data_IF_677486321728
#
_entry.id   IF_677486321728
#
_cell.length_a   1.000
_cell.length_b   1.000
_cell.length_c   1.000
_cell.angle_alpha   90.00
_cell.angle_beta   90.00
_cell.angle_gamma   90.00
#
_symmetry.space_group_name_H-M   'P 1'
#
loop_
_entity.id
_entity.type
_entity.pdbx_description
1 polymer ?
#
# COMPACT_ATOMS: atom_id res chain seq x y z
N UNK A 1 -5.29 -33.63 -13.02
CA UNK A 1 -6.09 -33.29 -12.11
C UNK A 1 -4.88 -33.70 -10.77
N UNK A 2 -3.52 -32.91 -10.96
CA UNK A 2 -2.93 -33.44 -9.81
C UNK A 2 -2.83 -32.02 -8.89
N UNK A 3 -3.08 -30.95 -9.75
CA UNK A 3 -2.80 -29.52 -8.86
C UNK A 3 -3.70 -29.52 -7.68
N UNK A 4 -5.15 -29.87 -7.71
CA UNK A 4 -5.84 -29.61 -6.48
C UNK A 4 -5.91 -30.46 -5.87
N UNK A 5 -5.10 -31.18 -5.93
CA UNK A 5 -4.69 -32.39 -4.58
C UNK A 5 -3.26 -31.95 -3.66
N UNK A 6 -2.60 -30.65 -4.76
CA UNK A 6 -1.41 -30.46 -4.08
C UNK A 6 -1.31 -29.41 -2.82
N UNK A 7 -1.18 -29.88 -1.41
CA UNK A 7 -0.86 -29.11 0.04
C UNK A 7 -0.28 -27.56 -0.61
N UNK A 8 0.62 -27.72 -1.60
CA UNK A 8 1.84 -26.41 -1.66
C UNK A 8 0.75 -25.87 -2.25
N UNK A 9 -0.08 -25.75 -3.67
CA UNK A 9 -0.92 -25.05 -4.10
C UNK A 9 -1.99 -24.36 -3.51
N UNK A 10 -2.61 -24.93 -2.17
CA UNK A 10 -3.35 -24.35 -1.75
C UNK A 10 -2.68 -23.51 -0.23
N UNK A 11 -1.65 -23.64 0.02
CA UNK A 11 -0.74 -22.71 0.84
C UNK A 11 -0.69 -21.28 -0.03
N UNK A 12 0.17 -21.64 -0.95
CA UNK A 12 0.28 -20.49 -1.69
C UNK A 12 -1.37 -19.36 -2.74
N UNK A 13 -1.89 -19.85 -2.75
CA UNK A 13 -3.58 -19.69 -2.99
C UNK A 13 -3.66 -18.85 -1.57
N UNK A 14 -4.14 -19.45 -0.73
CA UNK A 14 -4.33 -18.88 0.85
C UNK A 14 -3.26 -17.58 0.70
N UNK A 15 -1.63 -17.79 0.92
CA UNK A 15 -0.90 -16.46 1.44
C UNK A 15 -1.46 -15.29 0.30
N UNK A 16 -1.46 -15.84 -0.86
CA UNK A 16 -1.97 -14.69 -1.99
C UNK A 16 -3.44 -13.95 -1.86
N UNK A 17 -4.41 -14.91 -1.14
CA UNK A 17 -5.55 -14.44 -1.06
C UNK A 17 -5.21 -13.66 0.03
N UNK A 18 -4.84 -13.80 1.17
CA UNK A 18 -4.30 -13.07 1.84
C UNK A 18 -3.62 -11.53 2.30
N UNK A 19 -2.51 -12.09 1.12
CA UNK A 19 -1.82 -10.96 1.05
C UNK A 19 -2.48 -9.86 0.03
N UNK A 20 -3.26 -9.93 -0.33
CA UNK A 20 -4.19 -9.30 -1.34
C UNK A 20 -5.34 -8.55 -0.75
N UNK A 21 -6.28 -9.10 0.24
CA UNK A 21 -6.75 -8.79 1.18
C UNK A 21 -6.48 -8.06 2.26
N UNK A 22 -5.22 -8.09 2.97
CA UNK A 22 -4.84 -6.85 3.51
C UNK A 22 -3.93 -5.76 3.07
N UNK A 23 -3.27 -5.53 1.73
CA UNK A 23 -2.75 -4.81 0.55
C UNK A 23 -3.97 -4.15 0.43
N UNK A 24 -4.78 -4.70 -0.37
CA UNK A 24 -6.70 -3.56 -0.54
C UNK A 24 -7.34 -2.81 0.54
N UNK A 25 -6.98 -3.50 1.42
CA UNK A 25 -8.01 -3.32 3.07
C UNK A 25 -6.83 -1.77 3.24
N UNK A 26 -5.64 -2.46 3.22
CA UNK A 26 -4.89 -1.24 4.44
C UNK A 26 -4.46 0.33 3.56
N UNK A 27 -4.70 -0.01 2.18
CA UNK A 27 -4.33 0.72 0.91
C UNK A 27 -5.34 2.26 1.10
N UNK A 28 -6.63 1.23 0.97
CA UNK A 28 -7.73 1.74 0.94
C UNK A 28 -8.31 2.68 2.07
N UNK A 29 -8.05 1.86 3.29
CA UNK A 29 -8.07 2.66 4.54
C UNK A 29 -7.35 3.58 5.12
N UNK A 30 -6.37 3.74 4.68
CA UNK A 30 -5.04 4.50 5.06
C UNK A 30 -5.31 5.69 3.66
N UNK A 31 -5.64 5.33 2.58
CA UNK A 31 -5.76 6.64 1.53
C UNK A 31 -6.79 7.44 1.79
N UNK A 32 -8.35 6.97 2.23
CA UNK A 32 -9.10 7.28 3.02
C UNK A 32 -8.76 8.31 4.09
N UNK A 33 -8.32 7.89 4.79
CA UNK A 33 -8.07 8.37 6.22
C UNK A 33 -7.15 9.74 5.88
N UNK A 34 -5.84 9.81 5.07
CA UNK A 34 -5.01 10.82 4.68
C UNK A 34 -5.99 11.75 3.37
N UNK A 35 -6.77 11.29 2.85
CA UNK A 35 -8.00 11.86 1.43
C UNK A 35 -8.42 12.80 2.49
N UNK A 36 -9.30 12.18 3.83
CA UNK A 36 -10.49 13.08 4.55
C UNK A 36 -9.38 14.39 5.43
N UNK A 37 -8.23 13.44 5.79
CA UNK A 37 -7.09 14.80 6.37
C UNK A 37 -6.73 15.90 5.55
N UNK A 38 -6.33 15.44 4.23
CA UNK A 38 -6.03 16.72 3.10
C UNK A 38 -7.60 17.07 2.63
N UNK A 39 -8.78 16.73 2.78
CA UNK A 39 -9.87 17.73 2.38
C UNK A 39 -9.82 18.97 2.86
N UNK A 40 -9.75 19.34 4.03
CA UNK A 40 -9.21 20.67 4.67
C UNK A 40 -8.62 21.84 3.78
N UNK A 41 -8.34 22.53 3.98
CA UNK A 41 -7.72 23.98 3.62
C UNK A 41 -6.90 24.11 4.47
N UNK A 42 -5.17 24.37 3.73
CA UNK A 42 -3.86 24.67 5.10
C UNK A 42 -2.73 24.60 3.85
N UNK A 43 -2.11 25.26 4.50
CA UNK A 43 -1.29 26.32 4.28
C UNK A 43 -0.41 25.44 2.92
N UNK A 44 0.02 24.41 3.13
CA UNK A 44 1.75 23.41 2.87
C UNK A 44 0.55 22.42 1.63
N UNK A 45 -0.75 21.97 1.45
CA UNK A 45 -1.46 21.43 0.34
C UNK A 45 -0.85 20.98 -0.29
N UNK A 46 -0.31 21.82 -1.04
CA UNK A 46 0.18 20.90 -2.61
C UNK A 46 1.12 20.20 -2.34
N UNK A 47 2.34 20.91 -1.26
CA UNK A 47 3.64 20.57 -1.23
C UNK A 47 3.59 18.99 -0.60
N UNK A 48 2.74 18.85 0.15
CA UNK A 48 2.28 17.85 1.00
C UNK A 48 1.67 16.85 0.17
N UNK A 49 0.75 17.06 -0.60
CA UNK A 49 0.45 16.29 -1.99
C UNK A 49 1.20 15.16 -2.98
N UNK A 50 2.19 16.83 -3.19
CA UNK A 50 3.18 15.84 -4.47
C UNK A 50 4.21 15.00 -3.76
N UNK A 51 4.63 14.95 -2.38
CA UNK A 51 5.17 14.21 -1.15
C UNK A 51 4.07 13.11 -1.45
N UNK A 52 3.41 12.78 -1.01
CA UNK A 52 2.58 11.53 -1.08
C UNK A 52 2.18 11.13 -2.10
N UNK A 53 2.08 11.92 -3.44
CA UNK A 53 2.42 11.23 -4.84
C UNK A 53 4.10 10.61 -4.92
N UNK A 54 5.05 10.88 -4.51
CA UNK A 54 6.13 10.83 -4.92
C UNK A 54 6.53 9.23 -5.04
N UNK A 55 5.73 8.58 -3.39
CA UNK A 55 5.83 7.17 -2.99
C UNK A 55 5.42 6.69 -4.52
N UNK A 56 4.20 6.78 -5.15
CA UNK A 56 3.66 6.02 -6.42
C UNK A 56 4.10 5.73 -7.20
N UNK A 57 4.82 7.37 -7.47
CA UNK A 57 5.75 7.61 -9.12
C UNK A 57 6.70 7.13 -8.97
N UNK A 58 7.59 7.04 -7.85
CA UNK A 58 9.27 6.10 -7.94
C UNK A 58 8.92 5.11 -8.13
N UNK A 59 10.07 4.53 -9.09
CA UNK A 59 10.27 2.99 -9.62
C UNK A 59 10.48 2.24 -8.50
N UNK A 60 9.94 1.27 -8.87
CA UNK A 60 9.82 0.13 -7.84
C UNK A 60 11.08 -0.61 -7.44
N UNK A 61 11.79 -0.92 -8.36
CA UNK A 61 12.33 -1.55 -8.07
C UNK A 61 13.95 -0.77 -7.02
N UNK A 62 14.22 0.49 -7.23
CA UNK A 62 14.49 1.55 -6.43
C UNK A 62 13.96 1.52 -5.37
N UNK A 63 12.70 1.73 -4.81
CA UNK A 63 12.28 1.32 -3.53
C UNK A 63 12.00 -0.09 -3.16
N UNK A 64 12.33 -0.87 -3.58
CA UNK A 64 12.75 -2.28 -2.77
C UNK A 64 14.36 -2.19 -2.39
N UNK A 65 15.18 -1.51 -3.06
CA UNK A 65 16.58 -1.53 -2.62
C UNK A 65 16.51 -0.66 -1.19
N UNK A 66 16.24 0.37 -1.36
CA UNK A 66 15.73 1.80 -0.23
C UNK A 66 15.44 0.47 1.26
N UNK A 67 13.99 -0.37 0.70
CA UNK A 67 13.20 -0.82 1.62
C UNK A 67 14.34 -1.88 2.23
N UNK A 68 15.14 -2.38 1.71
CA UNK A 68 16.22 -3.46 1.56
C UNK A 68 17.12 -2.97 2.57
N UNK A 69 17.60 -1.84 2.00
CA UNK A 69 18.64 -1.18 3.09
C UNK A 69 18.16 -0.37 4.57
N UNK A 70 16.99 0.20 4.93
CA UNK A 70 15.91 0.46 5.78
C UNK A 70 15.85 -0.63 6.75
N UNK A 71 15.92 -1.85 6.41
CA UNK A 71 15.46 -3.17 7.08
C UNK A 71 16.17 -3.73 7.32
N UNK A 72 17.78 -3.66 6.73
CA UNK A 72 18.71 -4.64 7.49
C UNK A 72 18.55 -4.93 8.68
N UNK A 73 19.02 -6.25 8.97
CA UNK A 73 19.39 -6.77 10.62
C UNK A 73 20.49 -6.21 11.04
N UNK A 74 21.64 -5.82 10.50
CA UNK A 74 22.92 -5.09 11.16
C UNK A 74 22.95 -3.63 11.10
N UNK A 75 22.52 -2.92 10.46
CA UNK A 75 22.77 -1.03 10.41
C UNK A 75 21.24 -0.56 10.03
N UNK A 76 20.49 -1.59 10.04
CA UNK A 76 19.00 -0.82 9.42
C UNK A 76 18.07 0.15 10.20
N UNK A 77 18.37 1.57 9.94
CA UNK A 77 17.49 2.44 10.48
C UNK A 77 16.57 2.60 11.05
N UNK A 78 15.84 1.13 10.34
CA UNK A 78 14.63 0.95 11.14
C UNK A 78 14.36 -0.01 12.64
N UNK A 79 15.50 -0.63 12.46
CA UNK A 79 16.22 -1.20 13.40
C UNK A 79 16.63 -0.72 15.10
N UNK A 80 17.58 0.49 14.20
CA UNK A 80 17.85 1.46 15.30
C UNK A 80 16.50 2.04 15.92
N UNK A 81 15.50 2.48 14.98
CA UNK A 81 14.34 3.35 15.94
C UNK A 81 13.88 2.40 16.93
N UNK A 82 13.03 1.15 16.09
CA UNK A 82 12.32 -0.08 16.91
C UNK A 82 13.14 -0.38 17.86
N UNK A 83 14.51 -0.83 18.42
CA UNK A 83 14.87 -1.27 19.28
C UNK A 83 15.31 -0.44 20.39
N UNK A 84 16.29 0.37 19.85
CA UNK A 84 17.30 1.43 20.61
C UNK A 84 16.51 2.66 21.26
N UNK A 85 15.56 3.12 20.37
CA UNK A 85 14.83 4.61 20.39
C UNK A 85 13.20 4.13 21.21
N UNK A 86 12.22 3.33 20.61
CA UNK A 86 10.93 2.98 20.87
C UNK A 86 11.02 1.80 21.75
N UNK A 87 11.92 0.98 21.93
CA UNK A 87 12.32 -0.06 22.92
C UNK A 87 10.57 -0.93 23.00
N UNK A 88 10.24 -0.87 21.52
CA UNK A 88 8.88 -1.31 20.85
C UNK A 88 9.44 -3.52 21.06
N UNK A 89 10.94 -4.02 20.60
CA UNK A 89 11.00 -4.96 20.86
C UNK A 89 12.55 -5.08 21.27
N UNK A 90 13.19 -6.40 21.90
CA UNK A 90 14.37 -6.26 22.92
C UNK A 90 14.53 -6.99 22.26
N UNK A 91 15.03 -7.29 20.69
CA UNK A 91 15.57 -7.64 19.82
C UNK A 91 15.20 -7.55 18.30
N UNK A 92 15.75 -6.54 17.22
CA UNK A 92 15.38 -6.49 15.96
C UNK A 92 14.67 -8.01 15.43
N UNK A 93 13.56 -7.68 14.87
CA UNK A 93 12.86 -8.84 14.29
C UNK A 93 14.31 -9.26 13.16
N UNK A 94 14.09 -10.37 12.33
CA UNK A 94 14.70 -10.85 11.85
C UNK A 94 13.84 -10.71 10.08
N UNK A 95 13.71 -9.20 9.98
CA UNK A 95 12.68 -8.99 8.64
C UNK A 95 12.49 -10.11 7.26
N UNK A 96 14.17 -10.13 6.96
CA UNK A 96 14.08 -11.33 5.51
C UNK A 96 14.46 -12.74 5.76
N UNK A 97 14.63 -13.12 7.24
CA UNK A 97 15.25 -14.59 7.25
C UNK A 97 14.19 -15.45 7.99
N UNK A 98 13.04 -14.68 8.54
CA UNK A 98 11.80 -15.44 9.26
C UNK A 98 10.75 -15.22 8.23
N UNK A 99 9.89 -16.06 7.93
CA UNK A 99 8.78 -15.54 7.00
C UNK A 99 7.63 -15.25 7.42
N UNK A 100 7.31 -15.08 8.87
CA UNK A 100 6.15 -13.95 9.28
C UNK A 100 6.53 -12.63 9.49
N UNK A 101 7.86 -12.07 10.29
CA UNK A 101 8.55 -10.71 9.81
C UNK A 101 8.75 -10.57 8.04
N UNK A 102 8.79 -11.39 7.48
CA UNK A 102 8.85 -11.24 5.73
C UNK A 102 7.82 -10.65 5.05
N UNK A 103 6.38 -11.42 5.93
CA UNK A 103 5.66 -11.35 5.32
C UNK A 103 4.82 -9.60 5.47
N UNK A 104 4.87 -9.37 6.85
CA UNK A 104 4.17 -7.85 7.25
C UNK A 104 5.35 -7.69 6.72
N UNK A 105 6.48 -7.30 6.70
CA UNK A 105 7.27 -6.29 5.66
C UNK A 105 7.07 -6.18 4.31
N UNK A 106 6.49 -7.42 3.64
CA UNK A 106 5.91 -6.77 2.54
C UNK A 106 4.53 -6.30 2.17
N UNK A 107 4.11 -6.53 3.11
CA UNK A 107 2.36 -6.35 3.34
C UNK A 107 2.27 -4.62 3.39
N UNK A 108 3.43 -4.11 4.80
CA UNK A 108 3.84 -2.63 4.73
C UNK A 108 4.23 -1.98 3.83
N UNK A 109 4.92 -2.69 3.17
CA UNK A 109 5.73 -1.83 1.85
C UNK A 109 4.81 -1.78 1.34
N UNK A 110 4.20 -2.99 0.18
CA UNK A 110 3.21 -2.96 -0.43
C UNK A 110 1.71 -1.34 -0.26
N UNK A 111 0.97 -1.68 1.06
CA UNK A 111 0.86 -0.41 1.25
C UNK A 111 1.09 0.86 1.44
N UNK A 112 2.10 1.32 1.71
CA UNK A 112 2.47 2.47 1.54
C UNK A 112 2.96 2.76 0.23
N UNK A 113 3.58 1.90 -0.61
CA UNK A 113 3.50 2.05 -2.18
C UNK A 113 2.09 2.24 -2.88
N UNK A 114 0.87 1.68 -2.41
CA UNK A 114 -0.01 1.74 -2.98
C UNK A 114 -1.41 2.75 -2.46
N UNK A 115 -1.06 3.04 -1.46
CA UNK A 115 -1.90 4.18 -0.30
C UNK A 115 -2.62 5.40 -1.45
N UNK A 116 -1.20 5.90 -2.25
CA UNK A 116 -1.40 7.60 -2.64
C UNK A 116 -2.36 7.23 -4.09
N UNK A 117 -2.53 6.00 -4.61
CA UNK A 117 -3.41 6.03 -5.74
C UNK A 117 -5.01 6.49 -5.20
N UNK A 118 -5.09 5.21 -3.91
CA UNK A 118 -6.43 5.10 -3.35
C UNK A 118 -6.40 7.01 -2.51
N UNK A 119 -5.45 7.47 -2.14
CA UNK A 119 -5.75 8.80 -1.71
C UNK A 119 -6.30 10.03 -2.29
N UNK A 120 -5.30 9.77 -3.69
CA UNK A 120 -5.81 11.09 -4.87
C UNK A 120 -7.24 10.34 -5.11
N UNK A 121 -7.84 9.12 -5.20
CA UNK A 121 -8.98 8.64 -5.38
C UNK A 121 -9.71 9.38 -5.06
N UNK A 122 -10.22 8.74 -3.82
CA UNK A 122 -10.50 9.25 -2.61
C UNK A 122 -10.92 11.22 -2.28
N UNK A 123 -9.86 11.60 -2.69
CA UNK A 123 -9.68 12.99 -2.62
C UNK A 123 -10.31 13.74 -3.92
N UNK A 124 -10.26 13.22 -4.61
CA UNK A 124 -11.19 13.89 -5.66
C UNK A 124 -12.51 13.70 -5.84
N UNK A 125 -13.20 12.91 -5.12
CA UNK A 125 -14.72 12.04 -4.86
C UNK A 125 -15.21 13.63 -3.75
N UNK A 126 -14.09 13.56 -2.60
CA UNK A 126 -14.92 14.28 -1.43
C UNK A 126 -14.67 15.98 -2.06
N UNK A 127 -13.65 16.35 -2.99
CA UNK A 127 -13.77 17.58 -3.26
C UNK A 127 -15.27 18.16 -4.20
N UNK A 128 -16.01 16.99 -4.96
CA UNK A 128 -17.11 17.20 -5.69
C UNK A 128 -18.74 17.06 -4.48
N UNK A 129 -18.50 16.84 -3.12
CA UNK A 129 -19.67 17.03 -2.55
C UNK A 129 -19.66 18.12 -1.90
N UNK A 130 -20.79 18.61 -2.28
CA UNK A 130 -21.13 20.24 -1.91
C UNK A 130 -21.50 20.31 -0.60
N UNK A 131 -20.78 21.26 0.24
CA UNK A 131 -20.39 22.07 1.30
C UNK A 131 -21.76 22.22 2.29
N UNK A 132 -22.94 22.68 1.33
CA UNK A 132 -24.45 22.59 2.01
C UNK A 132 -24.73 21.13 2.50
N UNK A 133 -24.41 20.23 1.87
CA UNK A 133 -24.68 18.67 2.63
C UNK A 133 -24.51 18.64 4.06
N UNK A 134 -23.04 18.42 4.45
CA UNK A 134 -22.51 18.60 5.62
C UNK A 134 -23.53 20.02 6.83
N UNK A 135 -23.41 21.02 6.62
CA UNK A 135 -24.13 22.41 6.99
C UNK A 135 -25.85 21.86 7.12
N UNK A 136 -26.29 21.13 6.39
CA UNK A 136 -27.73 20.99 6.63
C UNK A 136 -27.58 19.96 7.68
N UNK A 137 -26.57 18.50 7.40
CA UNK A 137 -26.85 17.66 8.41
C UNK A 137 -25.57 18.14 10.16
N UNK A 138 -25.41 19.23 9.80
CA UNK A 138 -24.71 19.86 11.31
C UNK A 138 -26.11 20.75 11.98
N UNK A 139 -26.86 21.25 11.01
CA UNK A 139 -27.95 21.77 11.54
C UNK A 139 -29.04 21.09 12.10
N UNK A 140 -28.99 20.16 11.58
CA UNK A 140 -29.91 18.28 12.13
C UNK A 140 -29.34 18.04 13.39
N UNK A 141 -27.99 18.54 14.15
CA UNK A 141 -27.37 18.04 15.08
C UNK A 141 -26.50 16.51 15.03
N UNK A 142 -26.28 16.06 13.64
CA UNK A 142 -25.47 15.24 13.50
C UNK A 142 -24.24 15.56 13.78
N UNK A 143 -23.42 14.22 14.38
CA UNK A 143 -21.72 14.44 14.88
C UNK A 143 -20.81 13.98 13.83
N UNK A 144 -20.04 14.13 13.58
CA UNK A 144 -18.56 14.09 12.98
C UNK A 144 -18.94 11.77 12.14
N UNK A 145 -19.44 11.67 13.00
CA UNK A 145 -19.12 10.05 12.96
C UNK A 145 -20.32 9.50 11.69
N UNK A 146 -21.88 10.65 12.37
CA UNK A 146 -23.28 10.76 11.67
C UNK A 146 -23.22 11.01 10.37
N UNK A 147 -21.98 12.61 10.21
CA UNK A 147 -21.89 12.74 9.13
C UNK A 147 -21.15 12.30 8.26
N UNK A 148 -20.46 11.72 8.77
CA UNK A 148 -19.32 10.95 7.48
C UNK A 148 -20.01 9.59 7.05
N UNK A 149 -20.76 8.89 7.89
CA UNK A 149 -21.94 7.81 7.51
C UNK A 149 -22.73 8.38 6.98
N UNK A 150 -23.65 9.22 6.67
CA UNK A 150 -24.68 9.96 6.19
C UNK A 150 -24.74 10.57 4.75
N UNK A 151 -23.70 11.15 4.89
CA UNK A 151 -23.10 11.94 3.65
C UNK A 151 -21.87 11.48 2.96
N UNK A 152 -20.61 11.19 3.67
CA UNK A 152 -19.50 10.85 3.02
C UNK A 152 -19.60 9.57 2.33
N UNK A 153 -19.75 8.41 3.72
CA UNK A 153 -19.66 7.69 2.91
C UNK A 153 -20.49 6.83 1.32
N UNK A 154 -22.19 7.37 1.57
CA UNK A 154 -22.81 6.87 0.28
C UNK A 154 -22.35 7.40 -0.68
N UNK A 155 -21.42 8.64 -0.80
CA UNK A 155 -21.03 9.34 -2.05
C UNK A 155 -19.24 8.67 -2.46
N UNK A 156 -18.87 8.61 -1.52
CA UNK A 156 -17.51 7.97 -1.72
C UNK A 156 -17.35 6.25 -2.60
N UNK A 157 -18.92 5.66 -1.96
CA UNK A 157 -19.25 4.35 -1.97
C UNK A 157 -18.87 3.67 -3.42
N UNK A 158 -19.27 4.49 -4.74
CA UNK A 158 -19.07 4.28 -5.91
C UNK A 158 -17.03 4.31 -6.46
N UNK A 159 -16.96 5.08 -6.07
CA UNK A 159 -15.23 5.27 -6.01
C UNK A 159 -14.52 4.44 -4.64
N UNK A 160 -14.63 3.94 -4.28
CA UNK A 160 -14.85 2.69 -3.12
C UNK A 160 -14.61 1.37 -4.10
N UNK A 161 -15.90 0.83 -4.77
CA UNK A 161 -16.01 0.04 -5.38
C UNK A 161 -15.04 -0.25 -6.48
N UNK A 162 -14.95 0.85 -7.17
CA UNK A 162 -13.80 1.15 -8.47
C UNK A 162 -12.24 0.84 -8.14
N UNK A 163 -11.78 1.50 -6.46
CA UNK A 163 -10.65 1.71 -6.34
C UNK A 163 -9.95 -0.04 -5.80
N UNK A 164 -11.53 -0.58 -4.81
CA UNK A 164 -10.69 -2.22 -4.66
C UNK A 164 -11.06 -2.93 -5.93
N UNK A 165 -12.11 -3.06 -6.45
CA UNK A 165 -11.96 -4.07 -8.19
C UNK A 165 -10.97 -3.77 -8.83
N UNK A 166 -9.91 -2.15 -9.14
CA UNK A 166 -9.39 -2.50 -10.12
C UNK A 166 -7.95 -2.22 -9.26
N UNK A 167 -8.15 -2.53 -8.16
CA UNK A 167 -6.60 -2.81 -6.67
C UNK A 167 -6.65 -4.34 -6.95
N UNK A 168 -7.55 -5.04 -6.94
CA UNK A 168 -7.79 -6.70 -6.30
C UNK A 168 -6.79 -7.01 -7.96
N UNK A 169 -7.92 -6.51 -9.02
CA UNK A 169 -7.29 -7.34 -10.30
C UNK A 169 -5.83 -7.52 -10.60
N UNK A 170 -5.27 -5.47 -10.59
CA UNK A 170 -4.06 -5.65 -10.33
C UNK A 170 -2.75 -5.95 -9.97
N UNK A 171 -3.14 -6.56 -8.42
CA UNK A 171 -2.26 -7.03 -7.83
C UNK A 171 -2.41 -8.39 -7.90
N UNK A 172 -3.07 -8.82 -8.03
CA UNK A 172 -3.60 -10.73 -8.77
C UNK A 172 -2.44 -10.37 -10.12
N UNK A 173 -2.88 -9.78 -11.03
CA UNK A 173 -1.54 -9.04 -12.70
C UNK A 173 -0.15 -9.41 -11.62
N UNK A 174 0.02 -8.50 -10.92
CA UNK A 174 1.60 -7.78 -10.47
C UNK A 174 1.99 -8.95 -10.26
N UNK A 175 1.26 -9.75 -8.77
CA UNK A 175 1.69 -11.08 -8.42
C UNK A 175 2.38 -12.24 -8.98
N UNK A 176 1.54 -12.53 -10.43
CA UNK A 176 1.93 -12.93 -11.45
C UNK A 176 3.36 -12.72 -12.32
N UNK A 177 3.11 -11.06 -12.43
CA UNK A 177 4.46 -11.03 -13.27
C UNK A 177 5.59 -11.24 -12.18
N UNK A 178 5.83 -10.74 -10.89
CA UNK A 178 6.93 -10.99 -10.45
C UNK A 178 7.35 -12.46 -10.03
N UNK A 179 6.01 -13.67 -10.39
CA UNK A 179 6.48 -14.81 -9.86
C UNK A 179 7.22 -15.08 -11.55
N UNK A 180 6.50 -14.73 -12.76
CA UNK A 180 7.41 -15.46 -13.84
C UNK A 180 8.67 -14.60 -14.10
N UNK A 181 8.65 -13.40 -13.23
CA UNK A 181 9.91 -12.87 -13.91
C UNK A 181 11.33 -13.61 -12.84
N UNK A 182 10.63 -14.21 -12.10
CA UNK A 182 11.74 -15.40 -11.07
C UNK A 182 11.88 -16.48 -11.43
N UNK A 183 10.73 -17.27 -11.96
CA UNK A 183 10.62 -18.49 -12.48
C UNK A 183 11.69 -18.27 -14.25
N UNK A 184 11.67 -17.48 -14.77
CA UNK A 184 12.96 -16.79 -15.76
C UNK A 184 14.05 -16.17 -15.09
N UNK A 185 15.21 -17.17 -14.65
CA UNK A 185 16.64 -16.47 -14.84
C UNK A 185 17.38 -15.63 -15.61
N UNK A 186 16.64 -14.21 -15.38
CA UNK A 186 16.53 -13.55 -16.63
C UNK A 186 16.82 -12.20 -16.02
N UNK A 187 16.28 -12.29 -14.60
CA UNK A 187 16.59 -10.88 -13.98
C UNK A 187 18.36 -10.88 -14.13
N UNK A 188 19.20 -11.84 -13.78
CA UNK A 188 20.98 -12.09 -14.00
C UNK A 188 21.04 -11.69 -15.89
N UNK A 189 20.07 -12.27 -16.55
CA UNK A 189 20.42 -11.81 -17.40
C UNK A 189 20.75 -10.51 -18.74
N UNK A 190 19.44 -9.71 -17.81
CA UNK A 190 19.27 -8.33 -18.25
C UNK A 190 20.32 -7.72 -17.99
N UNK A 191 21.03 -7.89 -16.45
CA UNK A 191 22.44 -7.09 -15.86
C UNK A 191 23.42 -7.36 -16.75
N UNK A 192 23.46 -8.72 -16.81
CA UNK A 192 24.67 -9.24 -17.90
C UNK A 192 24.47 -8.69 -19.76
N UNK A 193 23.93 -8.65 -19.96
CA UNK A 193 23.33 -8.20 -21.05
C UNK A 193 23.50 -6.55 -21.44
N UNK A 194 23.43 -5.89 -20.69
CA UNK A 194 23.46 -4.36 -20.49
C UNK A 194 25.22 -4.32 -19.96
N UNK A 195 25.84 -4.95 -19.07
CA UNK A 195 27.33 -5.25 -19.17
C UNK A 195 28.09 -5.53 -20.26
N UNK A 196 27.69 -6.18 -21.08
CA UNK A 196 28.20 -6.82 -22.36
C UNK A 196 27.51 -5.40 -23.52
N UNK A 197 26.72 -4.71 -23.66
CA UNK A 197 26.71 -3.27 -24.54
C UNK A 197 27.56 -2.86 -24.03
N UNK A 198 28.23 -1.95 -23.16
CA UNK A 198 29.30 -0.98 -22.55
C UNK A 198 30.57 -1.18 -22.68
N UNK A 199 31.06 -2.47 -23.42
CA UNK A 199 32.40 -3.11 -23.74
C UNK A 199 32.63 -3.31 -25.64
#
# INVERSE_FOLDING_TARGET
MRILSDPGFWHSLWMTVWYTALVVAGSTVLGLAVAMFFNREFRLRKTARSLVILSYVTPSISLVFAWKYMFNNGYGIVNYLGVDLLHLYEQAPLWFDNPGSSFVLVVLFAIWRYFPYAFISFLAILQTIDKSLYEAAEMDGANAWQRFRIVTLPAIMPVLATVVTLRTILDVLHVRGCLFADDQGRYSRCISLQNRLCL
#
